data_IF_972853467071
#
_entry.id   IF_972853467071
#
_cell.length_a   1.000
_cell.length_b   1.000
_cell.length_c   1.000
_cell.angle_alpha   90.00
_cell.angle_beta   90.00
_cell.angle_gamma   90.00
#
_symmetry.space_group_name_H-M   'P 1'
#
loop_
_entity.id
_entity.type
_entity.pdbx_description
1 polymer ?
#
# COMPACT_ATOMS: atom_id res chain seq x y z
N UNK A 1 -3.15 -11.65 -10.42
CA UNK A 1 -1.96 -11.21 -11.37
C UNK A 1 -1.34 -10.33 -9.90
N UNK A 2 0.02 -10.24 -9.27
CA UNK A 2 0.09 -9.61 -8.67
C UNK A 2 1.73 -9.13 -8.81
N UNK A 3 1.88 -7.75 -8.80
CA UNK A 3 3.35 -7.50 -9.08
C UNK A 3 4.15 -7.09 -8.22
N UNK A 4 5.29 -6.64 -8.17
CA UNK A 4 5.70 -6.61 -6.86
C UNK A 4 6.46 -4.65 -7.18
N UNK A 5 6.83 -3.56 -6.30
CA UNK A 5 7.18 -2.54 -6.51
C UNK A 5 7.55 -1.72 -5.14
N UNK A 6 8.60 -0.80 -5.27
CA UNK A 6 8.62 0.00 -3.99
C UNK A 6 8.78 -0.74 -2.58
N UNK A 7 8.97 -2.42 -2.73
CA UNK A 7 8.89 -3.32 -1.78
C UNK A 7 6.92 -3.41 -0.77
N UNK A 8 6.43 -3.22 -2.25
CA UNK A 8 4.78 -3.62 -1.65
C UNK A 8 4.15 -4.59 -2.99
N UNK A 9 3.10 -4.91 -2.50
CA UNK A 9 2.76 -6.36 -3.62
C UNK A 9 1.45 -5.50 -4.59
N UNK A 10 1.22 -5.38 -5.21
CA UNK A 10 0.27 -4.73 -6.13
C UNK A 10 -0.59 -6.48 -6.86
N UNK A 11 -1.70 -6.56 -6.11
CA UNK A 11 -2.74 -7.05 -6.86
C UNK A 11 -4.03 -6.57 -7.76
N UNK A 12 -4.17 -7.35 -8.97
CA UNK A 12 -5.24 -6.80 -9.96
C UNK A 12 -6.27 -7.74 -9.88
N UNK A 13 -7.56 -7.51 -9.23
CA UNK A 13 -8.83 -7.86 -9.89
C UNK A 13 -9.98 -7.23 -10.55
N UNK A 14 -10.02 -7.58 -11.61
CA UNK A 14 -10.82 -6.92 -12.56
C UNK A 14 -10.18 -5.70 -12.63
N UNK A 15 -11.16 -4.55 -12.49
CA UNK A 15 -10.36 -3.30 -13.00
C UNK A 15 -9.94 -2.28 -11.54
N UNK A 16 -9.89 -3.22 -9.95
CA UNK A 16 -9.47 -2.78 -9.15
C UNK A 16 -7.76 -2.95 -8.39
N UNK A 17 -7.12 -2.25 -7.99
CA UNK A 17 -5.82 -2.77 -7.63
C UNK A 17 -5.64 -2.26 -6.36
N UNK A 18 -5.27 -4.06 -5.65
CA UNK A 18 -5.09 -3.32 -4.19
C UNK A 18 -3.69 -3.33 -4.10
N UNK A 19 -3.29 -2.42 -3.01
CA UNK A 19 -1.67 -2.00 -2.50
C UNK A 19 -1.48 -3.18 -1.43
N UNK A 20 -0.60 -3.66 -1.09
CA UNK A 20 -0.54 -4.46 0.09
C UNK A 20 1.15 -4.39 0.59
N UNK A 21 1.31 -4.79 2.33
CA UNK A 21 2.72 -4.78 2.83
C UNK A 21 2.74 -5.77 2.33
N UNK A 22 4.66 -6.77 2.32
CA UNK A 22 5.20 -7.13 1.87
C UNK A 22 5.89 -8.03 3.33
N UNK A 23 6.05 -8.47 3.56
CA UNK A 23 7.09 -9.35 4.71
C UNK A 23 8.10 -8.96 5.06
N UNK A 24 8.92 -8.53 3.82
CA UNK A 24 10.09 -7.69 3.64
C UNK A 24 9.95 -6.15 4.41
N UNK A 25 9.45 -5.87 3.87
CA UNK A 25 8.82 -4.34 4.52
C UNK A 25 8.44 -4.30 5.78
N UNK A 26 7.59 -5.49 6.27
CA UNK A 26 6.92 -5.19 7.20
C UNK A 26 8.44 -5.52 8.08
N UNK A 27 9.17 -6.31 8.22
CA UNK A 27 10.67 -6.82 8.24
C UNK A 27 11.27 -5.32 8.47
N UNK A 28 11.69 -4.57 7.55
CA UNK A 28 12.27 -3.77 7.51
C UNK A 28 11.30 -2.43 8.56
N UNK A 29 10.51 -2.16 8.69
CA UNK A 29 9.88 -0.83 9.30
C UNK A 29 9.56 -1.58 11.09
N UNK A 30 9.26 -2.71 11.12
CA UNK A 30 9.19 -3.73 12.35
C UNK A 30 7.77 -3.14 13.04
N UNK A 31 7.55 -2.83 14.24
CA UNK A 31 6.26 -2.69 14.69
C UNK A 31 5.93 -1.66 14.58
N UNK A 32 4.41 -1.18 13.73
CA UNK A 32 3.97 0.17 13.61
C UNK A 32 3.02 0.76 14.69
N UNK A 33 3.11 2.05 14.86
CA UNK A 33 2.25 2.30 16.28
C UNK A 33 1.78 3.97 15.57
N UNK A 34 1.97 4.05 14.28
CA UNK A 34 0.80 5.45 13.86
C UNK A 34 0.89 5.15 12.99
N UNK A 35 -0.07 5.51 12.26
CA UNK A 35 -0.58 5.22 10.61
C UNK A 35 -1.54 6.91 10.49
N UNK A 36 -1.22 7.51 9.05
CA UNK A 36 -2.07 8.40 8.75
C UNK A 36 -1.83 8.40 7.35
N UNK A 37 -3.07 8.48 6.70
CA UNK A 37 -3.33 8.46 5.10
C UNK A 37 -3.26 9.60 4.72
N UNK A 38 -2.90 9.45 3.50
CA UNK A 38 -3.20 11.15 2.38
C UNK A 38 -4.75 10.61 2.06
N UNK A 39 -5.73 11.62 2.33
CA UNK A 39 -6.32 11.48 1.72
C UNK A 39 -7.12 12.05 0.64
N UNK A 40 -6.42 12.28 -0.22
CA UNK A 40 -6.42 12.64 -1.58
C UNK A 40 -7.19 11.41 -2.76
N UNK A 41 -8.35 11.67 -3.21
CA UNK A 41 -9.14 10.83 -3.77
C UNK A 41 -8.58 10.51 -5.14
N UNK A 42 -7.34 10.84 -6.01
CA UNK A 42 -6.17 10.58 -6.97
C UNK A 42 -5.03 10.95 -6.20
N UNK A 43 -4.36 9.64 -6.47
CA UNK A 43 -2.72 9.97 -6.43
C UNK A 43 -2.52 9.58 -7.79
N UNK A 44 -1.33 10.25 -8.08
CA UNK A 44 0.07 9.97 -8.70
C UNK A 44 1.01 8.94 -8.28
N UNK A 45 1.59 8.76 -9.57
CA UNK A 45 3.02 7.89 -9.03
C UNK A 45 3.74 8.08 -8.19
N UNK A 46 4.35 7.72 -7.33
CA UNK A 46 5.04 8.04 -6.16
C UNK A 46 4.52 9.19 -4.91
N UNK A 47 3.10 9.28 -5.36
CA UNK A 47 2.29 10.35 -4.41
C UNK A 47 2.40 9.00 -2.92
N UNK A 48 2.46 9.83 -1.78
CA UNK A 48 2.15 9.12 -0.40
C UNK A 48 0.63 8.63 -0.23
N UNK A 49 1.00 7.30 0.09
CA UNK A 49 -0.33 6.18 0.35
C UNK A 49 -0.79 6.93 1.98
N UNK A 50 0.40 6.87 2.46
CA UNK A 50 0.42 7.15 4.14
C UNK A 50 1.60 7.18 4.63
N UNK A 51 1.65 8.08 5.92
CA UNK A 51 3.09 8.02 6.89
C UNK A 51 2.90 7.10 7.96
N UNK A 52 3.69 6.74 7.88
CA UNK A 52 3.70 5.70 10.06
C UNK A 52 5.04 5.68 10.47
N UNK A 53 4.50 5.62 11.78
CA UNK A 53 6.00 5.88 12.92
C UNK A 53 6.04 4.38 13.63
N UNK A 54 7.12 4.11 13.50
CA UNK A 54 7.37 2.52 13.94
C UNK A 54 8.51 2.50 14.82
N UNK A 55 8.91 1.25 15.80
CA UNK A 55 9.53 1.00 16.22
C UNK A 55 11.26 1.26 15.75
N UNK A 56 11.27 1.57 14.79
CA UNK A 56 12.62 1.45 13.79
C UNK A 56 12.69 2.59 12.70
N UNK A 57 11.64 3.41 12.64
CA UNK A 57 11.89 4.71 11.61
C UNK A 57 10.15 5.52 11.50
N UNK A 58 10.45 6.23 11.01
CA UNK A 58 9.70 7.28 10.24
C UNK A 58 9.53 7.54 9.62
N UNK A 59 8.60 7.07 8.01
CA UNK A 59 8.23 6.66 6.79
C UNK A 59 7.27 7.60 6.21
N UNK A 60 7.12 7.38 4.77
CA UNK A 60 6.09 7.25 3.88
C UNK A 60 6.05 6.66 3.20
N UNK A 61 5.02 5.81 2.72
CA UNK A 61 4.47 4.61 1.98
C UNK A 61 4.20 5.39 0.07
N UNK A 62 4.69 4.96 -0.57
CA UNK A 62 4.30 6.23 -1.80
C UNK A 62 4.00 5.08 -2.41
N UNK A 63 3.22 5.45 -3.28
CA UNK A 63 2.74 4.36 -4.66
C UNK A 63 3.20 4.21 -5.50
N UNK A 64 3.61 2.66 -6.73
CA UNK A 64 4.22 2.94 -7.84
C UNK A 64 3.40 3.31 -8.81
N UNK A 65 2.31 3.34 -8.78
CA UNK A 65 1.02 3.78 -9.72
C UNK A 65 0.15 4.73 -9.61
N UNK A 66 -0.12 5.86 -10.37
CA UNK A 66 -0.86 6.75 -10.28
C UNK A 66 -2.85 6.10 -10.60
N UNK A 67 -3.25 5.98 -9.91
CA UNK A 67 -4.78 6.16 -10.05
C UNK A 67 -5.87 6.66 -9.14
N UNK A 68 -7.28 5.94 -9.34
CA UNK A 68 -8.37 6.95 -8.25
C UNK A 68 -8.44 5.90 -7.35
N UNK A 69 -8.46 6.34 -5.93
CA UNK A 69 -8.48 5.66 -4.35
C UNK A 69 -10.24 5.43 -4.41
N UNK A 70 -10.16 4.31 -4.88
CA UNK A 70 -11.57 3.32 -4.37
C UNK A 70 -11.52 3.25 -2.91
N UNK A 71 -10.78 2.67 -2.00
CA UNK A 71 -11.10 2.21 -0.65
C UNK A 71 -9.72 2.91 0.36
N UNK A 72 -9.43 2.90 1.36
CA UNK A 72 -8.16 2.88 2.12
C UNK A 72 -8.67 2.29 3.34
N UNK A 73 -7.32 1.32 3.98
CA UNK A 73 -7.96 0.52 5.09
C UNK A 73 -7.48 1.14 6.35
N UNK A 74 -8.75 1.80 6.66
CA UNK A 74 -8.87 3.19 7.63
C UNK A 74 -8.50 2.43 9.28
N UNK A 75 -9.35 1.06 9.23
CA UNK A 75 -8.52 0.32 10.37
C UNK A 75 -7.44 0.63 10.58
N UNK A 76 -6.60 0.61 10.16
CA UNK A 76 -5.11 0.54 10.37
C UNK A 76 -5.03 1.80 11.36
N UNK A 77 -5.54 2.78 10.91
CA UNK A 77 -5.21 4.54 12.14
C UNK A 77 -5.60 3.94 13.22
N UNK A 78 -6.52 3.32 13.70
CA UNK A 78 -6.83 2.87 14.87
C UNK A 78 -6.43 2.02 15.78
N UNK A 79 -5.66 0.75 14.71
CA UNK A 79 -5.05 -0.42 14.97
C UNK A 79 -3.66 -0.45 14.20
N UNK A 80 -2.55 0.40 14.17
CA UNK A 80 -1.78 0.16 13.20
C UNK A 80 -1.10 -1.15 12.76
N UNK A 81 -1.12 -1.81 13.86
CA UNK A 81 -0.61 -2.89 13.96
C UNK A 81 -0.95 -4.32 12.77
N UNK A 82 -2.33 -4.24 12.34
CA UNK A 82 -3.13 -4.42 11.23
C UNK A 82 -1.73 -4.54 9.92
N UNK A 83 -1.14 -3.92 10.10
CA UNK A 83 -0.38 -3.46 8.63
C UNK A 83 1.23 -4.16 9.29
N UNK A 84 1.35 -4.63 10.50
CA UNK A 84 2.42 -5.97 10.39
C UNK A 84 1.79 -7.80 10.48
N UNK A 85 0.14 -7.69 10.29
CA UNK A 85 0.41 -9.13 9.92
C UNK A 85 0.04 -9.09 8.57
N UNK A 86 0.31 -10.83 8.86
CA UNK A 86 0.46 -11.51 7.83
C UNK A 86 -0.74 -11.65 7.03
N UNK A 87 -2.35 -11.33 7.27
CA UNK A 87 -3.00 -11.84 6.75
C UNK A 87 -3.36 -10.34 5.95
N UNK A 88 -3.68 -11.13 4.57
CA UNK A 88 -4.21 -10.14 3.49
C UNK A 88 -5.47 -8.75 3.53
N UNK A 89 -6.64 -9.20 4.53
CA UNK A 89 -7.54 -8.67 4.73
C UNK A 89 -6.98 -7.52 6.00
N UNK A 90 -6.20 -7.62 6.74
CA UNK A 90 -5.74 -6.97 7.22
C UNK A 90 -4.62 -5.67 7.10
N UNK A 91 -3.30 -6.54 6.19
CA UNK A 91 -2.19 -5.58 5.78
C UNK A 91 -2.46 -4.99 4.10
N UNK A 92 -3.75 -4.71 3.98
CA UNK A 92 -3.74 -4.26 3.10
C UNK A 92 -3.64 -2.34 3.00
N UNK A 93 -3.21 -1.31 1.85
CA UNK A 93 -3.42 0.05 2.07
C UNK A 93 -4.13 0.44 1.48
N UNK A 94 -4.82 0.30 0.27
CA UNK A 94 -5.75 1.05 -0.63
C UNK A 94 -5.75 0.61 -1.68
N UNK A 95 -6.81 0.68 -2.40
CA UNK A 95 -7.37 -0.17 -3.63
C UNK A 95 -7.28 1.18 -4.45
N UNK A 96 -7.01 0.81 -5.58
CA UNK A 96 -7.02 1.87 -6.74
C UNK A 96 -7.94 1.45 -7.63
N UNK A 97 -8.60 2.27 -8.60
CA UNK A 97 -8.91 1.88 -10.24
C UNK A 97 -8.36 2.72 -11.01
N UNK A 98 -9.06 2.91 -12.40
CA UNK A 98 -8.57 3.85 -13.23
C UNK A 98 -6.84 4.13 -13.46
N UNK A 99 -6.18 2.91 -12.95
CA UNK A 99 -4.52 2.60 -12.82
C UNK A 99 -4.46 2.48 -14.61
N UNK A 100 -3.30 2.52 -14.93
CA UNK A 100 -3.14 2.85 -16.65
C UNK A 100 -2.11 1.01 -16.48
N UNK A 101 -3.09 0.02 -17.24
CA UNK A 101 -2.36 -1.41 -17.53
C UNK A 101 -1.34 -1.60 -17.79
N UNK A 102 -0.71 -0.90 -18.46
CA UNK A 102 0.79 -0.98 -19.39
C UNK A 102 1.66 -0.34 -18.26
N UNK A 103 1.56 0.25 -17.56
CA UNK A 103 2.47 0.83 -16.54
C UNK A 103 2.39 -0.46 -15.15
N UNK A 104 1.12 -1.20 -14.52
CA UNK A 104 1.07 -2.61 -13.74
C UNK A 104 1.61 -3.10 -14.67
N UNK A 105 1.71 -3.48 -15.57
CA UNK A 105 2.33 -4.55 -16.19
C UNK A 105 3.86 -5.00 -16.20
N UNK A 106 4.25 -3.65 -16.75
CA UNK A 106 5.83 -3.02 -16.39
C UNK A 106 6.13 -3.63 -15.38
N UNK A 107 5.37 -3.79 -14.14
CA UNK A 107 5.96 -3.51 -12.24
C UNK A 107 6.45 -4.96 -12.22
N UNK A 108 7.70 -5.46 -11.90
CA UNK A 108 8.66 -7.01 -11.62
C UNK A 108 7.25 -7.68 -10.94
N UNK A 109 7.30 -8.97 -11.83
CA UNK A 109 6.51 -9.95 -11.40
C UNK A 109 7.02 -10.54 -9.99
N UNK A 110 5.56 -10.72 -9.19
CA UNK A 110 6.00 -11.41 -7.95
C UNK A 110 6.32 -13.23 -7.77
#
# INVERSE_FOLDING_TARGET
MRKFANFLWIDKEGENYTIRMTPELQDDVGTIGFVQFNMDDQLEAEDEILSLESSKTVMSIVTPLAGKVVARNLAATEDPKLLNSEKPEEHWLVTLTDVDETAFLALEDE
#
